data_IF_327539514785
#
_entry.id   IF_327539514785
#
_cell.length_a   1.000
_cell.length_b   1.000
_cell.length_c   1.000
_cell.angle_alpha   90.00
_cell.angle_beta   90.00
_cell.angle_gamma   90.00
#
_symmetry.space_group_name_H-M   'P 1'
#
loop_
_entity.id
_entity.type
_entity.pdbx_description
1 polymer ?
#
# COMPACT_ATOMS: atom_id res chain seq x y z
N UNK A 1 -15.12 21.80 -0.71
CA UNK A 1 -14.83 21.82 -2.46
C UNK A 1 -15.01 20.67 -2.85
N UNK A 2 -15.76 20.26 -3.43
CA UNK A 2 -16.26 18.66 -4.18
C UNK A 2 -15.03 17.86 -4.60
N UNK A 3 -14.91 16.94 -4.32
CA UNK A 3 -14.29 15.90 -4.13
C UNK A 3 -14.91 14.47 -5.68
N UNK A 4 -15.97 15.17 -6.00
CA UNK A 4 -17.16 14.75 -6.18
C UNK A 4 -16.45 13.80 -7.52
N UNK A 5 -15.53 14.12 -8.88
CA UNK A 5 -15.17 13.39 -9.76
C UNK A 5 -14.58 12.36 -9.75
N UNK A 6 -13.82 12.39 -8.72
CA UNK A 6 -13.04 10.64 -8.51
C UNK A 6 -13.78 9.24 -8.06
N UNK A 7 -14.48 9.92 -7.10
CA UNK A 7 -15.84 8.98 -6.18
C UNK A 7 -16.73 8.18 -7.09
N UNK A 8 -17.18 8.89 -8.13
CA UNK A 8 -17.78 8.81 -9.41
C UNK A 8 -17.44 7.86 -10.64
N UNK A 9 -15.84 8.24 -10.58
CA UNK A 9 -15.33 7.08 -10.98
C UNK A 9 -14.71 5.38 -10.27
N UNK A 10 -14.88 5.24 -8.89
CA UNK A 10 -14.31 4.26 -8.46
C UNK A 10 -14.85 3.25 -8.90
N UNK A 11 -15.68 2.59 -9.09
CA UNK A 11 -16.37 1.56 -9.91
C UNK A 11 -15.91 1.65 -10.94
N UNK A 12 -15.28 2.07 -12.12
CA UNK A 12 -14.87 2.11 -13.29
C UNK A 12 -12.95 2.53 -13.27
N UNK A 13 -12.42 2.37 -12.52
CA UNK A 13 -10.91 2.33 -11.81
C UNK A 13 -10.23 1.40 -11.86
N UNK A 14 -11.25 0.03 -11.38
CA UNK A 14 -10.92 -1.25 -10.46
C UNK A 14 -9.74 -1.68 -11.54
N UNK A 15 -9.40 -1.39 -12.76
CA UNK A 15 -8.14 -1.78 -13.21
C UNK A 15 -7.04 -1.00 -13.18
N UNK A 16 -6.95 -0.11 -12.29
CA UNK A 16 -5.87 0.56 -11.02
C UNK A 16 -5.36 -0.24 -10.22
N UNK A 17 -4.07 -0.33 -10.49
CA UNK A 17 -3.01 -0.59 -9.69
C UNK A 17 -3.66 -0.13 -7.87
N UNK A 18 -4.21 0.83 -7.77
CA UNK A 18 -4.30 1.39 -6.09
C UNK A 18 -6.07 1.29 -6.19
N UNK A 19 -6.48 0.80 -6.93
CA UNK A 19 -7.90 0.48 -6.66
C UNK A 19 -7.96 -1.24 -6.61
N UNK A 20 -6.80 -1.86 -7.09
CA UNK A 20 -6.58 -3.45 -7.34
C UNK A 20 -6.38 -3.79 -5.80
N UNK A 21 -5.68 -2.78 -4.76
CA UNK A 21 -5.14 -2.80 -3.63
C UNK A 21 -6.13 -2.53 -2.97
N UNK A 22 -7.07 -1.75 -3.10
CA UNK A 22 -8.31 -1.24 -2.01
C UNK A 22 -9.23 -2.41 -1.87
N UNK A 23 -9.08 -3.23 -3.13
CA UNK A 23 -10.32 -4.43 -3.24
C UNK A 23 -9.69 -5.53 -2.92
N UNK A 24 -8.05 -5.57 -2.67
CA UNK A 24 -7.83 -6.53 -1.46
C UNK A 24 -8.11 -6.14 0.18
N UNK A 25 -8.09 -4.77 0.47
CA UNK A 25 -8.07 -4.77 1.99
C UNK A 25 -9.43 -4.92 2.48
N UNK A 26 -10.29 -4.47 1.36
CA UNK A 26 -11.89 -4.84 1.63
C UNK A 26 -12.34 -5.99 2.06
N UNK A 27 -11.66 -7.28 1.21
CA UNK A 27 -11.77 -8.60 1.32
C UNK A 27 -11.22 -9.27 2.66
N UNK A 28 -10.26 -8.19 3.93
CA UNK A 28 -9.70 -8.93 4.97
C UNK A 28 -11.05 -8.53 6.39
N UNK A 29 -11.63 -9.64 7.17
CA UNK A 29 -12.01 -9.30 8.29
C UNK A 29 -11.64 -10.31 8.86
N UNK A 30 -11.61 -9.89 10.67
CA UNK A 30 -11.40 -10.64 11.16
C UNK A 30 -11.87 -10.03 13.21
N UNK A 31 -13.22 -10.98 13.13
CA UNK A 31 -14.02 -10.99 14.24
C UNK A 31 -13.16 -10.88 15.70
N UNK A 32 -11.98 -12.14 15.51
CA UNK A 32 -11.50 -12.29 17.17
C UNK A 32 -10.22 -11.22 17.06
N UNK A 33 -9.46 -10.81 16.20
CA UNK A 33 -8.55 -9.58 16.25
C UNK A 33 -9.33 -8.34 16.72
N UNK A 34 -10.25 -8.13 15.73
CA UNK A 34 -11.15 -7.21 16.29
C UNK A 34 -11.49 -7.05 17.65
N UNK A 35 -12.24 -8.28 18.43
CA UNK A 35 -12.38 -8.05 20.04
C UNK A 35 -11.32 -8.24 20.67
N UNK A 36 -9.90 -8.67 20.25
CA UNK A 36 -8.90 -8.70 20.83
C UNK A 36 -8.09 -7.13 21.43
N UNK A 37 -8.16 -6.46 20.15
CA UNK A 37 -7.30 -4.93 20.12
C UNK A 37 -8.38 -3.84 19.65
N UNK A 38 -9.39 -4.06 19.68
CA UNK A 38 -10.16 -2.66 18.99
C UNK A 38 -11.34 -2.88 20.26
N UNK A 39 -11.73 -2.95 21.79
CA UNK A 39 -12.58 -3.61 22.20
C UNK A 39 -13.35 -1.89 22.65
N UNK A 40 -12.03 -0.61 22.61
CA UNK A 40 -12.68 0.43 23.33
C UNK A 40 -13.48 1.21 22.08
N UNK A 41 -13.35 1.01 20.96
CA UNK A 41 -13.91 1.28 19.48
C UNK A 41 -14.88 0.94 19.62
N UNK A 42 -15.49 -0.83 20.05
CA UNK A 42 -16.86 -1.63 20.10
C UNK A 42 -17.56 -0.71 21.09
N UNK A 43 -16.91 0.06 22.25
CA UNK A 43 -17.68 0.35 23.23
C UNK A 43 -18.25 2.11 23.47
N UNK A 44 -17.58 2.57 22.11
CA UNK A 44 -18.11 3.67 21.73
C UNK A 44 -19.20 3.99 21.21
N UNK A 45 -20.38 3.07 20.61
CA UNK A 45 -21.58 3.03 20.34
C UNK A 45 -21.85 1.53 20.41
N UNK A 46 -21.95 0.88 21.31
CA UNK A 46 -22.53 -0.47 21.49
C UNK A 46 -23.84 -0.61 20.56
N UNK A 47 -23.87 -1.73 19.70
CA UNK A 47 -24.09 -2.20 18.82
C UNK A 47 -24.69 -1.63 17.86
N UNK A 48 -23.62 -0.94 17.17
CA UNK A 48 -23.60 0.17 15.98
C UNK A 48 -23.02 -0.96 14.78
N UNK A 49 -23.61 -1.14 13.76
CA UNK A 49 -23.46 -2.50 12.68
C UNK A 49 -21.82 -1.71 11.74
N UNK A 50 -22.29 -0.28 12.22
CA UNK A 50 -21.04 0.04 10.89
C UNK A 50 -19.65 0.07 11.65
N UNK A 51 -19.85 0.76 12.83
CA UNK A 51 -18.30 0.39 13.93
C UNK A 51 -17.98 -0.99 14.03
N UNK A 52 -19.19 -1.59 14.23
CA UNK A 52 -18.52 -3.29 13.95
C UNK A 52 -17.74 -3.89 12.73
N UNK A 53 -18.45 -3.74 11.58
CA UNK A 53 -17.96 -3.62 10.39
C UNK A 53 -16.43 -2.90 10.08
N UNK A 54 -16.18 -1.74 10.30
CA UNK A 54 -14.92 -1.37 10.43
C UNK A 54 -14.08 -1.67 11.68
N UNK A 55 -14.40 -1.97 12.70
CA UNK A 55 -13.13 -3.18 13.23
C UNK A 55 -12.99 -4.02 12.74
N UNK A 56 -13.89 -4.96 12.27
CA UNK A 56 -13.54 -6.41 11.92
C UNK A 56 -12.42 -6.24 10.70
N UNK A 57 -12.91 -5.09 9.92
CA UNK A 57 -12.11 -5.03 8.62
C UNK A 57 -10.68 -4.49 9.12
N UNK A 58 -10.80 -3.14 9.91
CA UNK A 58 -9.66 -2.92 10.24
C UNK A 58 -8.23 -4.15 10.78
N UNK A 59 -9.41 -4.77 11.40
CA UNK A 59 -8.58 -6.05 12.68
C UNK A 59 -7.85 -7.17 11.42
N UNK A 60 -8.70 -7.37 10.33
CA UNK A 60 -8.47 -8.35 8.94
C UNK A 60 -6.93 -7.58 7.90
N UNK A 61 -7.21 -6.27 8.21
CA UNK A 61 -6.01 -6.14 7.31
C UNK A 61 -4.92 -6.40 7.89
N UNK A 62 -4.89 -5.56 9.43
CA UNK A 62 -3.99 -5.26 10.29
C UNK A 62 -3.03 -7.03 10.86
N UNK A 63 -4.11 -8.24 11.11
CA UNK A 63 -3.14 -9.36 10.67
C UNK A 63 -2.98 -9.75 9.65
N UNK A 64 -3.46 -9.40 8.37
CA UNK A 64 -2.61 -9.97 7.38
C UNK A 64 -0.89 -8.90 6.80
N UNK A 65 -1.29 -7.75 7.32
CA UNK A 65 -0.25 -6.94 7.31
C UNK A 65 1.03 -7.92 7.86
N UNK A 66 0.57 -8.26 8.94
CA UNK A 66 1.81 -8.88 10.45
C UNK A 66 2.12 -9.99 9.85
N UNK A 67 1.10 -11.00 9.59
CA UNK A 67 1.28 -12.37 9.27
C UNK A 67 1.96 -13.02 7.95
N UNK A 68 1.72 -11.89 6.59
CA UNK A 68 1.68 -12.30 5.44
C UNK A 68 3.12 -11.57 4.76
N UNK A 69 3.19 -10.21 5.05
CA UNK A 69 4.05 -9.39 4.54
C UNK A 69 5.47 -9.60 5.41
N UNK A 70 6.33 -9.50 4.43
CA UNK A 70 7.45 -9.99 4.84
C UNK A 70 8.90 -8.99 5.01
N UNK A 71 8.70 -7.66 3.88
CA UNK A 71 9.30 -7.01 3.50
C UNK A 71 9.06 -5.37 3.96
N UNK A 72 9.85 -5.01 4.74
CA UNK A 72 9.48 -3.43 5.06
C UNK A 72 9.34 -2.82 4.13
N UNK A 73 9.61 -2.42 2.61
CA UNK A 73 8.92 -1.67 1.86
C UNK A 73 7.62 -2.22 1.69
N UNK A 74 7.00 -3.14 1.27
CA UNK A 74 5.45 -3.93 1.01
C UNK A 74 4.75 -3.84 2.74
N UNK A 75 5.44 -3.77 3.50
CA UNK A 75 4.81 -3.28 4.47
C UNK A 75 4.31 -1.88 4.97
N UNK A 76 5.51 -0.82 4.85
CA UNK A 76 5.18 0.53 4.61
C UNK A 76 4.37 1.06 3.35
N UNK A 77 4.23 0.21 2.36
CA UNK A 77 3.28 0.27 1.34
C UNK A 77 1.88 0.11 1.74
N UNK A 78 1.60 -0.97 2.44
CA UNK A 78 0.46 -1.75 2.79
C UNK A 78 0.04 -0.60 3.89
N UNK A 79 0.44 -0.52 4.56
CA UNK A 79 0.37 0.97 5.98
C UNK A 79 0.18 2.01 5.42
N UNK A 80 0.23 2.57 4.32
CA UNK A 80 -0.30 4.08 3.59
C UNK A 80 -1.46 3.39 3.36
N UNK A 81 -1.81 2.48 2.16
CA UNK A 81 -3.22 1.90 1.78
C UNK A 81 -4.35 1.62 2.72
N UNK A 82 -3.64 0.90 3.47
CA UNK A 82 -4.76 0.83 5.13
C UNK A 82 -4.93 2.61 5.78
N UNK A 83 -3.67 3.27 6.44
CA UNK A 83 -4.07 4.48 6.52
C UNK A 83 -5.43 5.62 5.65
N UNK A 84 -5.22 5.82 4.52
CA UNK A 84 -5.82 6.56 3.61
C UNK A 84 -7.52 5.41 3.29
N UNK A 85 -7.53 4.03 3.54
CA UNK A 85 -8.47 3.17 2.87
C UNK A 85 -9.56 3.40 4.72
N UNK A 86 -9.23 3.78 6.11
CA UNK A 86 -9.32 3.74 7.09
C UNK A 86 -10.20 4.93 7.01
N UNK A 87 -9.46 6.01 6.48
CA UNK A 87 -10.18 7.29 6.85
C UNK A 87 -10.85 7.79 5.75
N UNK A 88 -11.06 7.07 4.73
CA UNK A 88 -11.98 6.98 3.76
C UNK A 88 -13.27 6.32 3.89
N UNK A 89 -13.18 5.29 4.68
CA UNK A 89 -14.21 4.23 4.82
C UNK A 89 -14.96 5.05 6.55
N UNK A 90 -14.24 5.90 7.31
CA UNK A 90 -14.92 6.42 8.58
C UNK A 90 -15.61 8.10 7.46
N UNK A 91 -14.92 8.66 6.21
CA UNK A 91 -15.74 9.95 5.72
C UNK A 91 -17.17 9.18 5.27
N UNK A 92 -17.26 8.18 4.54
CA UNK A 92 -17.93 7.26 3.85
C UNK A 92 -19.39 6.92 4.85
N UNK A 93 -18.98 6.15 6.10
CA UNK A 93 -19.72 5.61 6.53
C UNK A 93 -20.69 6.77 7.79
N UNK A 94 -19.65 7.67 8.84
CA UNK A 94 -20.19 8.14 9.25
C UNK A 94 -20.23 9.38 9.04
N UNK A 95 -20.52 9.95 8.12
CA UNK A 95 -21.03 11.06 7.14
C UNK A 95 -21.97 12.29 8.20
N UNK A 96 -22.82 11.24 8.80
CA UNK A 96 -23.83 11.95 9.58
C UNK A 96 -23.75 12.17 10.86
N UNK A 97 -22.80 11.80 11.38
CA UNK A 97 -21.81 11.20 13.02
C UNK A 97 -21.02 13.03 13.32
N UNK A 98 -21.27 13.58 14.41
CA UNK A 98 -20.39 14.22 15.25
C UNK A 98 -18.88 14.46 14.79
N UNK A 99 -18.69 15.50 14.47
CA UNK A 99 -17.11 15.46 14.72
C UNK A 99 -16.41 15.03 15.57
N UNK A 100 -16.78 15.60 16.82
CA UNK A 100 -16.32 14.91 18.15
C UNK A 100 -16.59 13.13 18.06
N UNK A 101 -17.68 12.19 17.57
CA UNK A 101 -17.81 11.15 17.57
C UNK A 101 -17.12 10.63 16.28
N UNK A 102 -16.62 11.35 15.66
CA UNK A 102 -15.60 10.93 14.29
C UNK A 102 -14.19 11.00 14.83
N UNK A 103 -13.92 11.74 15.54
CA UNK A 103 -12.47 11.84 16.07
C UNK A 103 -12.19 10.70 17.42
N UNK A 104 -13.56 10.67 18.24
CA UNK A 104 -13.11 9.45 18.95
C UNK A 104 -13.16 7.97 17.75
N UNK A 105 -13.66 8.17 17.41
CA UNK A 105 -13.78 6.58 16.33
C UNK A 105 -12.14 6.49 15.57
N UNK A 106 -11.69 7.38 15.25
CA UNK A 106 -10.05 7.82 14.89
C UNK A 106 -9.84 7.36 15.47
N UNK A 107 -9.20 7.98 17.21
CA UNK A 107 -8.84 7.90 17.92
C UNK A 107 -8.83 6.66 18.78
N UNK A 108 -10.10 5.80 18.41
CA UNK A 108 -9.79 4.20 19.35
C UNK A 108 -9.23 3.37 18.43
N UNK A 109 -9.42 3.54 17.13
CA UNK A 109 -8.53 2.92 15.74
C UNK A 109 -6.87 3.41 16.19
N UNK A 110 -6.50 4.22 16.25
CA UNK A 110 -4.92 4.74 16.72
C UNK A 110 -4.48 3.79 17.89
N UNK A 111 -5.50 3.85 19.25
CA UNK A 111 -4.81 3.23 20.08
C UNK A 111 -5.11 1.48 19.62
N UNK A 112 -5.84 0.98 19.18
CA UNK A 112 -6.13 -0.78 18.89
C UNK A 112 -4.60 -0.59 18.11
N UNK A 113 -4.80 -0.25 17.07
CA UNK A 113 -3.27 -0.04 16.22
C UNK A 113 -1.66 -0.31 17.13
N UNK A 114 -1.48 1.10 18.29
CA UNK A 114 -0.65 0.47 19.36
C UNK A 114 -0.51 -0.45 19.74
N UNK A 115 -1.76 -1.29 20.28
CA UNK A 115 -2.05 -2.40 20.61
C UNK A 115 -1.53 -3.66 20.19
N UNK A 116 -1.68 -3.84 18.47
CA UNK A 116 -1.25 -4.26 17.50
C UNK A 116 0.30 -4.40 17.63
N UNK A 117 0.36 -2.83 17.22
CA UNK A 117 1.65 -3.31 16.85
C UNK A 117 2.91 -3.62 17.89
N UNK A 118 2.60 -2.98 19.28
CA UNK A 118 3.32 -4.15 20.32
C UNK A 118 3.82 -5.60 20.28
N UNK A 119 2.59 -6.39 19.31
CA UNK A 119 2.57 -7.91 18.99
C UNK A 119 3.15 -8.17 18.08
N UNK A 120 2.87 -7.19 16.52
CA UNK A 120 3.21 -7.36 15.32
C UNK A 120 4.82 -7.70 14.98
N UNK A 121 5.65 -6.58 15.85
CA UNK A 121 6.96 -7.09 15.75
C UNK A 121 7.75 -6.12 15.26
N UNK A 122 8.73 -4.83 15.55
CA UNK A 122 9.16 -3.92 15.07
C UNK A 122 8.14 -2.13 14.60
N UNK A 123 7.35 -2.18 14.85
CA UNK A 123 6.16 -0.89 14.51
C UNK A 123 6.31 -0.77 13.25
N UNK A 124 6.14 -1.29 12.67
CA UNK A 124 6.42 -1.74 10.70
C UNK A 124 5.20 -0.81 10.37
N UNK A 125 4.12 -0.91 10.50
CA UNK A 125 2.86 0.38 10.18
C UNK A 125 2.16 0.72 11.84
N UNK A 126 2.25 2.17 10.90
CA UNK A 126 1.85 2.86 11.93
C UNK A 126 0.30 3.51 11.55
N UNK A 127 -0.85 3.52 12.50
CA UNK A 127 -1.75 4.47 12.02
C UNK A 127 -1.32 6.29 11.99
N UNK A 128 -1.62 6.78 11.14
CA UNK A 128 -0.74 8.19 11.02
C UNK A 128 -2.30 9.03 11.83
N UNK A 129 -1.93 9.07 12.62
CA UNK A 129 -2.41 10.04 13.95
C UNK A 129 -2.73 11.27 14.82
N UNK A 130 -2.93 12.41 14.03
CA UNK A 130 -2.67 13.64 15.45
C UNK A 130 -3.79 14.34 15.42
N UNK A 131 -3.92 14.74 16.63
CA UNK A 131 -5.21 15.45 16.72
C UNK A 131 -6.11 16.94 16.01
N UNK A 132 -4.47 17.17 15.03
CA UNK A 132 -4.14 18.75 14.59
C UNK A 132 -4.71 17.74 12.90
N UNK A 133 -4.78 16.95 12.66
CA UNK A 133 -4.44 16.34 11.15
C UNK A 133 -5.42 15.23 11.04
N UNK A 134 -6.48 15.78 11.39
CA UNK A 134 -7.61 14.48 11.21
C UNK A 134 -8.82 15.12 10.12
N UNK A 135 -8.62 16.10 9.48
CA UNK A 135 -9.39 16.55 8.21
C UNK A 135 -9.80 15.44 7.30
N UNK A 136 -10.60 15.20 7.14
CA UNK A 136 -11.33 13.96 6.25
C UNK A 136 -11.71 14.37 5.04
N UNK A 137 -11.45 15.69 4.84
CA UNK A 137 -11.34 16.03 3.20
C UNK A 137 -10.05 16.02 2.93
N UNK A 138 -8.65 17.22 3.29
CA UNK A 138 -7.69 16.87 2.76
C UNK A 138 -7.17 15.38 3.01
N UNK A 139 -7.20 14.35 3.92
CA UNK A 139 -7.22 12.55 3.40
C UNK A 139 -7.78 12.43 2.59
N UNK A 140 -8.87 12.82 1.70
CA UNK A 140 -9.32 12.55 0.50
C UNK A 140 -8.43 12.67 -0.23
N UNK A 141 -7.95 13.98 -0.62
CA UNK A 141 -7.20 14.76 -1.59
C UNK A 141 -5.82 13.86 -1.71
N UNK A 142 -5.41 13.72 -0.19
CA UNK A 142 -4.29 13.17 0.11
C UNK A 142 -4.18 11.31 -0.84
N UNK A 143 -5.11 10.91 -0.39
CA UNK A 143 -5.44 9.57 -1.20
C UNK A 143 -5.19 9.66 -2.59
N UNK A 144 -6.37 10.74 -3.08
CA UNK A 144 -5.96 10.43 -4.58
C UNK A 144 -4.80 11.19 -4.96
N UNK A 145 -4.34 11.72 -4.16
CA UNK A 145 -2.58 12.00 -4.97
C UNK A 145 -1.79 11.06 -4.78
N UNK A 146 -1.85 10.13 -4.06
CA UNK A 146 -0.86 8.73 -3.52
C UNK A 146 -1.38 7.63 -4.50
N UNK A 147 -2.80 7.30 -4.48
CA UNK A 147 -3.40 6.60 -5.89
C UNK A 147 -2.63 6.99 -7.14
N UNK A 148 -2.50 8.18 -7.63
CA UNK A 148 -2.01 8.49 -8.52
C UNK A 148 -0.93 8.19 -8.92
N UNK A 149 0.01 8.62 -8.13
CA UNK A 149 1.18 8.37 -7.74
C UNK A 149 1.72 6.72 -8.16
N UNK A 150 0.82 5.78 -7.53
CA UNK A 150 0.79 4.29 -7.69
C UNK A 150 0.72 3.69 -9.20
N UNK A 151 -0.58 4.85 -9.66
CA UNK A 151 -1.10 4.14 -10.98
C UNK A 151 -0.51 5.05 -12.28
N UNK A 152 0.31 6.21 -12.19
CA UNK A 152 1.22 6.79 -12.84
C UNK A 152 1.20 6.00 -14.07
N UNK A 153 2.67 4.76 -13.50
CA UNK A 153 3.50 3.93 -14.35
C UNK A 153 2.31 2.51 -14.92
N UNK A 154 1.28 2.53 -14.23
CA UNK A 154 0.36 1.26 -15.17
C UNK A 154 -0.24 2.43 -16.29
N UNK A 155 -0.74 3.20 -15.54
CA UNK A 155 -1.50 4.33 -17.14
C UNK A 155 -0.19 4.24 -18.36
N UNK A 156 0.81 4.87 -17.62
CA UNK A 156 1.70 5.32 -19.01
C UNK A 156 2.33 4.17 -20.03
N UNK A 157 2.18 2.71 -19.61
CA UNK A 157 2.28 1.95 -20.23
C UNK A 157 1.09 0.98 -20.59
N UNK A 158 -0.12 1.52 -20.40
CA UNK A 158 -1.22 0.85 -20.92
C UNK A 158 -2.58 1.43 -21.30
N UNK A 159 -2.22 2.84 -22.14
CA UNK A 159 -2.75 3.75 -22.36
C UNK A 159 -3.32 3.48 -23.80
N UNK A 160 -2.88 2.69 -24.90
CA UNK A 160 -3.98 2.46 -25.99
C UNK A 160 -4.00 1.12 -25.87
N UNK A 161 -4.44 0.61 -24.61
CA UNK A 161 -5.70 -0.83 -24.46
C UNK A 161 -6.92 -1.15 -25.05
N UNK A 162 -7.60 -0.17 -24.75
CA UNK A 162 -8.95 -0.24 -25.72
C UNK A 162 -9.71 1.55 -25.53
N UNK A 163 -10.63 1.86 -26.26
CA UNK A 163 -11.01 3.46 -26.44
C UNK A 163 -11.59 3.98 -24.98
N UNK A 164 -12.14 2.65 -24.20
CA UNK A 164 -13.21 3.39 -22.93
C UNK A 164 -12.09 3.30 -21.78
N UNK A 165 -11.35 2.55 -21.44
CA UNK A 165 -10.33 2.68 -20.35
C UNK A 165 -9.69 3.64 -20.43
N UNK A 166 -9.23 3.83 -21.98
CA UNK A 166 -8.55 5.30 -22.24
C UNK A 166 -9.35 6.31 -22.06
N UNK A 167 -10.50 6.48 -22.38
CA UNK A 167 -11.28 7.76 -21.72
C UNK A 167 -11.52 7.92 -20.07
N UNK A 168 -11.64 6.77 -19.61
CA UNK A 168 -11.87 6.84 -18.25
C UNK A 168 -10.41 7.11 -17.46
N UNK A 169 -9.27 6.41 -18.02
CA UNK A 169 -8.14 6.87 -17.61
C UNK A 169 -7.95 8.53 -17.99
N UNK A 170 -8.28 9.17 -18.80
CA UNK A 170 -8.28 10.86 -19.12
C UNK A 170 -8.94 11.45 -18.26
N UNK A 171 -10.63 10.91 -17.87
CA UNK A 171 -11.09 11.62 -16.96
C UNK A 171 -10.43 11.46 -15.53
N UNK A 172 -9.72 10.76 -14.99
CA UNK A 172 -9.27 10.18 -14.16
C UNK A 172 -8.17 11.53 -14.03
N UNK A 173 -7.36 11.25 -15.31
CA UNK A 173 -6.14 12.31 -14.85
C UNK A 173 -6.72 14.03 -14.77
N UNK A 174 -7.75 13.97 -15.54
CA UNK A 174 -8.32 15.43 -15.29
C UNK A 174 -9.07 15.73 -14.12
N UNK A 175 -9.07 15.20 -13.44
CA UNK A 175 -9.87 15.24 -11.94
C UNK A 175 -8.40 15.61 -10.88
N UNK A 176 -7.30 14.68 -11.43
CA UNK A 176 -5.69 14.72 -10.42
C UNK A 176 -5.39 15.89 -10.87
N UNK A 177 -5.30 16.24 -11.69
CA UNK A 177 -4.56 17.51 -12.21
C UNK A 177 -4.85 18.90 -11.51
N UNK A 178 -6.29 19.29 -10.81
CA UNK A 178 -6.18 20.14 -9.64
C UNK A 178 -5.88 20.31 -8.67
N UNK A 179 -5.43 18.85 -7.93
CA UNK A 179 -5.26 17.74 -6.78
C UNK A 179 -3.54 18.06 -6.81
N UNK A 180 -3.10 18.32 -8.10
CA UNK A 180 -1.80 18.05 -8.45
C UNK A 180 -0.95 19.68 -7.96
N UNK A 181 -2.00 20.33 -8.70
CA UNK A 181 -1.44 21.71 -8.63
C UNK A 181 -1.24 22.63 -7.66
N UNK A 182 -2.57 21.81 -6.65
CA UNK A 182 -2.96 22.99 -4.92
C UNK A 182 -1.68 22.12 -4.20
N UNK A 183 -1.78 20.89 -4.41
CA UNK A 183 -0.47 19.95 -3.30
C UNK A 183 1.09 20.33 -3.39
N UNK A 184 1.35 19.98 -4.79
CA UNK A 184 2.38 20.03 -5.53
C UNK A 184 2.98 21.65 -4.87
N UNK A 185 2.50 22.54 -4.96
CA UNK A 185 2.58 24.16 -4.23
C UNK A 185 2.73 23.75 -2.98
N UNK A 186 1.35 23.31 -2.36
CA UNK A 186 1.57 23.07 -0.58
C UNK A 186 2.62 22.04 0.35
N UNK A 187 2.83 21.12 -0.46
CA UNK A 187 3.72 20.19 0.08
C UNK A 187 5.00 20.14 -0.28
N UNK A 188 5.30 21.04 -1.19
CA UNK A 188 6.74 20.45 -1.98
C UNK A 188 7.73 22.25 -1.79
N UNK A 189 6.92 23.03 -2.32
CA UNK A 189 7.21 24.55 -1.34
C UNK A 189 8.41 24.60 -0.50
N UNK A 190 9.58 24.66 -0.47
CA UNK A 190 10.53 25.08 0.41
C UNK A 190 10.99 24.04 1.65
N UNK A 191 10.64 22.67 0.89
CA UNK A 191 10.82 21.32 1.57
C UNK A 191 9.63 20.61 1.88
N UNK A 192 9.95 19.28 1.77
CA UNK A 192 8.64 18.59 2.37
C UNK A 192 7.83 18.33 3.62
N UNK A 193 6.38 19.17 2.84
CA UNK A 193 5.90 19.95 4.48
C UNK A 193 4.75 18.24 4.58
N UNK A 194 4.81 17.34 3.48
CA UNK A 194 3.13 16.56 3.90
C UNK A 194 3.80 15.33 4.07
N UNK A 195 4.67 14.53 4.33
CA UNK A 195 5.62 13.85 5.06
C UNK A 195 4.65 12.75 5.75
N UNK A 196 3.92 13.31 7.04
CA UNK A 196 2.52 12.72 7.40
C UNK A 196 1.91 12.23 6.68
N UNK A 197 1.10 12.90 5.54
CA UNK A 197 0.27 11.97 4.29
C UNK A 197 0.83 11.59 3.29
N UNK A 198 1.93 10.80 3.35
CA UNK A 198 3.10 10.01 2.35
C UNK A 198 2.69 10.46 1.38
N UNK A 199 2.97 11.93 1.11
CA UNK A 199 2.84 12.61 -0.43
C UNK A 199 4.54 12.69 -0.31
N UNK A 200 4.72 12.65 -1.92
CA UNK A 200 6.02 12.14 -2.17
C UNK A 200 6.28 13.57 -3.21
N UNK A 201 7.02 14.83 -3.05
CA UNK A 201 7.65 15.48 -4.12
C UNK A 201 8.66 15.26 -4.82
N UNK A 202 9.23 14.17 -4.57
CA UNK A 202 10.49 13.47 -5.27
C UNK A 202 10.39 12.84 -6.73
N UNK A 203 9.40 12.23 -6.57
CA UNK A 203 8.87 11.17 -7.17
C UNK A 203 7.36 11.11 -8.07
N UNK A 204 7.01 12.31 -7.42
CA UNK A 204 5.47 12.87 -8.01
C UNK A 204 5.77 13.66 -9.44
N UNK A 205 4.91 13.03 -10.55
CA UNK A 205 4.94 13.61 -11.57
C UNK A 205 3.86 14.46 -12.01
N UNK A 206 3.69 15.04 -13.48
CA UNK A 206 3.22 15.91 -13.43
C UNK A 206 1.74 15.59 -14.24
N UNK A 207 0.44 15.26 -13.70
CA UNK A 207 -0.34 14.60 -14.83
C UNK A 207 -0.54 15.00 -16.30
N UNK A 208 0.01 16.57 -16.29
CA UNK A 208 -0.04 16.84 -17.60
C UNK A 208 1.19 16.41 -18.48
N UNK A 209 2.17 15.25 -18.13
CA UNK A 209 2.81 14.36 -19.00
C UNK A 209 2.02 13.45 -19.49
N UNK A 210 1.01 12.90 -18.68
CA UNK A 210 0.10 11.60 -19.09
C UNK A 210 -0.88 11.98 -20.19
N UNK A 211 -1.30 13.29 -19.76
CA UNK A 211 -2.50 13.89 -20.65
C UNK A 211 -2.42 14.27 -22.01
N UNK A 212 -0.72 15.02 -22.07
CA UNK A 212 -0.25 15.32 -23.72
C UNK A 212 -0.20 14.04 -24.22
N UNK A 213 -0.05 13.21 -23.36
CA UNK A 213 0.49 11.85 -24.48
C UNK A 213 -0.61 10.87 -24.57
N UNK A 214 -1.61 10.94 -24.22
CA UNK A 214 -2.58 10.17 -24.11
C UNK A 214 -3.73 10.80 -25.54
N UNK A 215 -3.95 10.33 -26.08
CA UNK A 215 -4.75 10.57 -27.36
C UNK A 215 -5.75 9.70 -27.77
N UNK A 216 -6.95 9.24 -27.26
CA UNK A 216 -8.21 8.33 -26.67
C UNK A 216 -8.88 8.74 -28.02
N UNK A 217 -9.31 7.81 -28.77
CA UNK A 217 -9.82 7.60 -29.99
C UNK A 217 -11.44 7.57 -30.01
N UNK A 218 -12.29 8.76 -30.87
CA UNK A 218 -13.25 8.57 -30.76
C UNK A 218 -14.29 7.28 -31.88
N UNK A 219 -14.04 6.40 -30.60
CA UNK A 219 -15.18 5.20 -31.60
C UNK A 219 -16.30 5.69 -32.14
N UNK A 220 -16.41 5.46 -33.32
CA UNK A 220 -18.35 6.10 -33.99
C UNK A 220 -18.98 5.09 -33.12
N UNK A 221 -19.30 5.96 -32.68
CA UNK A 221 -21.33 5.04 -31.70
C UNK A 221 -21.59 4.32 -32.79
N UNK A 222 -21.77 3.06 -32.48
CA UNK A 222 -22.17 2.27 -33.37
C UNK A 222 -23.78 2.71 -33.41
N UNK A 223 -24.33 3.11 -34.34
CA UNK A 223 -25.72 3.73 -34.06
C UNK A 223 -26.61 2.32 -34.10
N UNK A 224 -27.04 2.13 -32.81
CA UNK A 224 -27.37 1.10 -33.17
C UNK A 224 -28.97 2.18 -32.87
N UNK A 225 -29.44 1.97 -34.02
CA UNK A 225 -30.69 1.95 -34.80
C UNK A 225 -31.75 1.44 -33.86
N UNK A 226 -32.54 2.28 -32.95
CA UNK A 226 -33.74 1.19 -33.49
C UNK A 226 -34.91 3.05 -33.68
N UNK A 227 -35.36 2.98 -34.57
CA UNK A 227 -36.34 3.31 -35.59
C UNK A 227 -37.23 2.64 -35.03
N UNK A 228 -38.07 2.58 -33.86
CA UNK A 228 -39.76 2.38 -33.79
C UNK A 228 -40.62 3.58 -33.87
N UNK A 229 -41.68 3.09 -34.96
CA UNK A 229 -42.53 4.38 -35.34
C UNK A 229 -43.56 3.16 -34.19
N UNK A 230 -43.94 3.87 -33.56
CA UNK A 230 -45.59 3.49 -32.68
C UNK A 230 -46.41 3.47 -33.61
N UNK A 231 -47.50 2.96 -33.82
CA UNK A 231 -48.89 2.86 -33.49
C UNK A 231 -49.78 3.51 -35.09
N UNK A 232 -50.15 2.74 -35.59
CA UNK A 232 -51.61 3.55 -36.38
C UNK A 232 -52.37 1.67 -36.38
N UNK A 233 -53.13 1.72 -35.62
CA UNK A 233 -54.58 0.91 -35.48
C UNK A 233 -55.43 1.19 -37.11
N UNK A 234 -55.47 -0.17 -37.54
CA UNK A 234 -56.96 0.24 -38.54
C UNK A 234 -57.19 -1.05 -39.23
N UNK A 235 -58.71 -1.63 -39.09
CA UNK A 235 -58.91 -2.78 -39.07
C UNK A 235 -59.21 -2.96 -41.09
N UNK A 236 -59.05 -4.39 -40.66
CA UNK A 236 -60.05 -5.45 -41.56
C UNK A 236 -59.14 -6.23 -42.71
N UNK A 237 -59.74 -7.77 -42.68
CA UNK A 237 -59.58 -8.38 -43.94
C UNK A 237 -59.12 -10.12 -43.57
N UNK A 238 -60.04 -10.72 -42.99
CA UNK A 238 -60.09 -12.67 -43.60
C UNK A 238 -58.93 -13.22 -44.73
N UNK A 239 -58.66 -14.25 -44.39
CA UNK A 239 -58.28 -15.45 -44.99
C UNK A 239 -56.81 -15.84 -45.12
N UNK A 240 -56.25 -16.84 -44.39
CA UNK A 240 -56.83 -18.50 -44.19
C UNK A 240 -55.77 -19.08 -44.99
N UNK A 241 -55.58 -20.72 -44.01
CA UNK A 241 -54.45 -21.48 -44.38
C UNK A 241 -53.40 -21.54 -44.70
N UNK A 242 -52.34 -22.30 -44.67
CA UNK A 242 -51.74 -23.45 -43.82
C UNK A 242 -50.47 -23.59 -44.19
N UNK A 243 -49.83 -25.17 -43.31
CA UNK A 243 -48.90 -25.78 -44.10
C UNK A 243 -47.12 -25.30 -44.58
N UNK A 244 -46.05 -25.79 -44.33
CA UNK A 244 -45.51 -26.83 -43.51
C UNK A 244 -44.08 -26.94 -43.74
N UNK A 245 -43.71 -27.38 -42.52
CA UNK A 245 -42.31 -28.54 -42.43
C UNK A 245 -42.01 -28.54 -43.69
N UNK A 246 -40.29 -28.89 -43.54
CA UNK A 246 -39.13 -29.57 -43.35
C UNK A 246 -37.87 -29.11 -42.98
N UNK A 247 -37.07 -29.90 -41.82
CA UNK A 247 -36.08 -30.31 -41.49
C UNK A 247 -35.58 -31.13 -43.05
N UNK A 248 -34.37 -31.17 -42.73
CA UNK A 248 -33.08 -32.18 -42.86
C UNK A 248 -31.27 -31.81 -43.27
N UNK A 249 -30.36 -32.86 -42.73
CA UNK A 249 -29.55 -32.41 -42.82
C UNK A 249 -28.52 -33.26 -44.48
N UNK A 250 -27.39 -32.83 -44.45
CA UNK A 250 -26.18 -34.03 -44.23
C UNK A 250 -25.16 -33.63 -45.52
N UNK A 251 -23.92 -33.49 -45.41
CA UNK A 251 -22.82 -34.08 -45.21
C UNK A 251 -22.52 -33.70 -47.07
N UNK A 252 -20.89 -33.17 -47.33
CA UNK A 252 -19.70 -34.27 -47.99
C UNK A 252 -19.68 -33.51 -49.11
N UNK A 253 -18.32 -33.52 -49.15
CA UNK A 253 -17.20 -32.97 -50.62
C UNK A 253 -16.11 -32.38 -50.51
N UNK A 254 -14.98 -33.23 -50.38
CA UNK A 254 -13.47 -32.72 -50.29
C UNK A 254 -12.56 -32.21 -51.58
N UNK A 255 -12.01 -30.99 -51.35
CA UNK A 255 -10.92 -30.81 -52.31
C UNK A 255 -9.78 -29.90 -51.81
N UNK A 256 -8.69 -30.12 -52.41
CA UNK A 256 -8.10 -28.60 -52.80
C UNK A 256 -6.96 -27.99 -51.47
N UNK A 257 -5.53 -28.35 -51.33
CA UNK A 257 -4.82 -28.00 -50.63
C UNK A 257 -4.08 -26.35 -51.27
N UNK A 258 -4.10 -25.99 -50.09
CA UNK A 258 -3.21 -24.74 -50.48
C UNK A 258 -2.15 -24.24 -48.75
N UNK A 259 -1.56 -25.33 -48.67
CA UNK A 259 0.11 -24.91 -47.59
C UNK A 259 0.55 -23.16 -47.24
N UNK A 260 0.28 -22.81 -46.22
CA UNK A 260 1.09 -22.17 -45.62
C UNK A 260 1.02 -22.12 -43.58
N UNK A 261 1.64 -22.94 -43.03
CA UNK A 261 1.58 -23.30 -41.84
C UNK A 261 2.11 -22.52 -41.07
N UNK A 262 1.98 -22.31 -39.74
CA UNK A 262 2.14 -21.14 -38.75
C UNK A 262 3.79 -21.35 -38.29
N UNK A 263 4.60 -20.29 -38.95
CA UNK A 263 5.90 -20.49 -38.22
C UNK A 263 6.03 -20.37 -36.54
N UNK A 264 5.77 -20.99 -35.51
CA UNK A 264 5.97 -20.84 -34.36
C UNK A 264 7.44 -20.99 -34.13
N UNK A 265 8.36 -19.52 -33.93
CA UNK A 265 9.91 -19.71 -33.80
C UNK A 265 10.17 -19.13 -32.47
N UNK A 266 10.05 -20.48 -31.79
CA UNK A 266 10.10 -21.01 -29.98
C UNK A 266 11.56 -21.11 -29.99
N UNK A 267 12.38 -19.18 -29.28
CA UNK A 267 13.46 -19.13 -29.50
C UNK A 267 14.01 -19.57 -28.07
N UNK A 268 14.11 -20.70 -27.52
CA UNK A 268 14.56 -20.90 -26.10
C UNK A 268 15.87 -20.71 -25.45
N UNK A 269 15.97 -19.15 -25.20
CA UNK A 269 17.15 -18.85 -24.19
C UNK A 269 17.50 -19.70 -22.76
N UNK A 270 18.51 -20.79 -23.20
CA UNK A 270 19.19 -21.61 -22.11
C UNK A 270 20.34 -20.60 -21.93
N UNK A 271 19.85 -19.87 -20.52
CA UNK A 271 21.13 -19.16 -20.02
C UNK A 271 22.23 -20.34 -18.96
N UNK A 272 23.27 -20.47 -19.42
CA UNK A 272 24.24 -21.08 -18.08
C UNK A 272 23.93 -20.63 -16.92
N UNK A 273 23.09 -20.76 -15.80
CA UNK A 273 23.37 -20.09 -14.59
C UNK A 273 24.19 -20.70 -13.75
N UNK A 274 25.82 -20.93 -14.40
CA UNK A 274 26.89 -21.06 -13.66
C UNK A 274 28.33 -20.16 -13.53
N UNK A 275 27.85 -19.26 -14.24
CA UNK A 275 29.68 -18.11 -14.12
C UNK A 275 29.13 -17.02 -13.81
N UNK A 276 27.95 -16.43 -12.62
CA UNK A 276 28.09 -15.34 -12.16
C UNK A 276 28.19 -15.08 -10.69
N UNK A 277 28.56 -16.52 -9.90
CA UNK A 277 28.99 -16.47 -8.46
C UNK A 277 30.38 -15.96 -8.14
N UNK A 278 31.20 -16.04 -9.26
CA UNK A 278 32.60 -16.37 -8.95
C UNK A 278 33.40 -14.68 -9.13
N UNK A 279 32.69 -13.94 -9.55
CA UNK A 279 33.14 -12.20 -9.60
C UNK A 279 33.37 -11.86 -8.99
N UNK A 280 31.51 -12.38 -7.73
CA UNK A 280 31.33 -11.41 -6.34
C UNK A 280 32.97 -12.22 -5.13
N UNK A 281 33.12 -12.86 -5.40
CA UNK A 281 33.89 -13.87 -4.15
C UNK A 281 35.47 -13.26 -4.26
N UNK A 282 36.04 -12.73 -5.43
CA UNK A 282 37.28 -12.45 -5.90
C UNK A 282 37.26 -10.98 -5.34
N UNK A 283 35.90 -10.14 -5.61
CA UNK A 283 35.99 -8.34 -5.06
C UNK A 283 35.32 -8.41 -3.27
N UNK A 284 35.08 -9.75 -3.06
CA UNK A 284 34.78 -9.54 -1.56
C UNK A 284 36.43 -9.41 -0.70
N UNK A 285 37.40 -10.14 -1.02
CA UNK A 285 39.03 -10.09 -1.20
C UNK A 285 39.69 -9.13 -0.90
N UNK A 286 39.05 -7.57 -1.87
CA UNK A 286 39.68 -6.54 -2.44
C UNK A 286 39.02 -5.36 -1.62
N UNK A 287 37.79 -5.41 -1.29
CA UNK A 287 37.48 -4.06 -0.78
C UNK A 287 37.54 -4.61 0.73
N UNK A 288 37.67 -2.58 0.82
CA UNK A 288 38.22 -2.48 1.85
C UNK A 288 36.57 -2.40 3.14
N UNK A 289 35.98 -3.47 3.06
CA UNK A 289 34.50 -2.79 3.72
C UNK A 289 34.97 -4.08 4.67
N UNK A 290 35.43 -5.43 4.86
CA UNK A 290 35.91 -6.60 5.67
C UNK A 290 35.72 -6.41 7.20
N UNK A 291 36.43 -5.55 7.91
CA UNK A 291 36.65 -4.70 8.83
C UNK A 291 35.49 -4.37 9.50
N UNK A 292 34.93 -3.26 8.94
CA UNK A 292 33.87 -2.17 9.45
C UNK A 292 32.77 -3.26 9.98
N UNK A 293 32.24 -4.52 8.84
CA UNK A 293 30.88 -4.85 9.06
C UNK A 293 31.49 -6.22 10.47
N UNK A 294 32.56 -6.15 10.73
CA UNK A 294 33.02 -7.23 11.91
C UNK A 294 32.54 -6.25 13.33
N UNK A 295 33.18 -4.79 12.90
CA UNK A 295 32.96 -4.00 14.66
C UNK A 295 31.45 -3.74 14.96
N UNK A 296 30.60 -3.54 13.78
CA UNK A 296 29.15 -3.24 13.92
C UNK A 296 28.41 -4.81 14.73
N UNK A 297 29.16 -5.87 14.36
CA UNK A 297 28.23 -6.91 14.97
C UNK A 297 28.66 -7.52 16.33
N UNK A 298 29.93 -6.60 16.66
CA UNK A 298 30.50 -7.34 18.16
C UNK A 298 29.67 -6.55 19.34
N UNK A 299 29.03 -5.30 18.96
CA UNK A 299 28.65 -4.22 20.29
C UNK A 299 27.62 -4.18 20.45
N UNK A 300 27.06 -5.36 20.44
CA UNK A 300 25.45 -5.66 21.09
C UNK A 300 25.14 -6.97 21.81
N UNK A 301 26.28 -7.15 22.79
CA UNK A 301 26.19 -8.52 23.46
C UNK A 301 26.84 -8.24 24.25
N UNK A 302 26.14 -7.74 25.67
CA UNK A 302 26.78 -7.71 26.91
C UNK A 302 25.57 -9.18 27.68
N UNK A 303 26.45 -10.23 28.13
CA UNK A 303 26.23 -10.99 28.63
C UNK A 303 26.58 -10.64 30.54
N UNK A 304 25.46 -10.46 30.76
CA UNK A 304 25.73 -10.79 32.44
C UNK A 304 25.45 -11.91 32.82
N UNK A 305 26.61 -12.66 33.43
CA UNK A 305 26.63 -14.18 33.74
C UNK A 305 25.69 -13.68 35.32
N UNK A 306 25.35 -14.50 36.00
CA UNK A 306 24.73 -14.36 36.99
C UNK A 306 25.80 -15.39 37.95
N UNK A 307 26.64 -14.40 38.93
CA UNK A 307 27.05 -15.47 40.09
C UNK A 307 26.09 -16.17 40.73
N UNK A 308 25.91 -17.82 40.82
CA UNK A 308 25.45 -18.43 41.90
C UNK A 308 26.76 -18.69 42.44
N UNK A 309 26.41 -18.24 43.69
CA UNK A 309 27.68 -18.47 44.99
C UNK A 309 27.51 -20.50 44.83
N UNK A 310 28.70 -20.90 44.92
CA UNK A 310 28.85 -21.97 45.76
C UNK A 310 30.32 -22.17 45.82
N UNK A 311 30.97 -22.02 47.32
CA UNK A 311 32.00 -22.63 48.31
C UNK A 311 32.24 -23.49 48.13
N UNK A 312 34.03 -23.81 47.94
CA UNK A 312 35.14 -24.52 48.88
C UNK A 312 36.47 -24.57 48.40
N UNK A 313 37.08 -24.47 49.40
CA UNK A 313 39.10 -24.81 49.87
C UNK A 313 39.88 -23.98 48.73
N UNK A 314 40.98 -23.75 48.82
CA UNK A 314 41.85 -23.59 50.03
C UNK A 314 43.06 -23.07 50.06
N UNK A 315 43.71 -22.45 51.38
CA UNK A 315 45.24 -22.48 51.40
C UNK A 315 46.11 -21.38 50.51
N UNK A 316 46.51 -20.68 51.37
CA UNK A 316 47.84 -20.32 51.51
C UNK A 316 48.88 -19.39 50.70
N UNK A 317 49.53 -18.76 51.52
CA UNK A 317 50.78 -18.39 51.66
C UNK A 317 51.78 -17.39 50.15
N UNK A 318 52.41 -16.96 50.62
CA UNK A 318 53.00 -15.78 51.67
C UNK A 318 54.14 -14.90 50.90
N UNK A 319 54.49 -13.49 51.60
CA UNK A 319 55.84 -13.41 51.24
C UNK A 319 55.97 -12.53 50.07
N UNK A 320 57.09 -11.67 49.21
CA UNK A 320 58.06 -10.66 50.35
C UNK A 320 57.84 -9.37 49.66
N UNK A 321 58.34 -8.22 50.45
CA UNK A 321 59.12 -7.23 50.38
C UNK A 321 59.78 -6.59 49.07
N UNK A 322 59.31 -5.14 48.80
CA UNK A 322 59.97 -4.10 48.54
C UNK A 322 60.89 -4.24 47.87
N UNK A 323 60.94 -3.13 46.66
CA UNK A 323 61.94 -2.46 46.37
C UNK A 323 61.41 -0.75 45.93
N UNK A 324 61.95 0.21 46.70
CA UNK A 324 62.14 1.61 46.35
C UNK A 324 62.89 1.85 44.89
N UNK A 325 61.37 3.16 44.49
CA UNK A 325 62.29 3.81 43.38
C UNK A 325 61.40 5.20 44.01
N UNK A 326 62.07 5.60 44.74
CA UNK A 326 61.43 7.53 45.06
C UNK A 326 61.96 8.47 44.28
N UNK A 327 61.76 9.76 44.17
CA UNK A 327 61.61 10.85 43.86
C UNK A 327 60.53 11.75 43.71
N UNK A 328 60.62 12.39 44.27
CA UNK A 328 60.05 13.96 44.42
C UNK A 328 59.00 14.34 44.53
N UNK A 329 57.75 14.31 45.43
CA UNK A 329 57.13 15.49 46.05
C UNK A 329 56.92 16.77 45.29
N UNK A 330 55.78 17.26 45.05
CA UNK A 330 55.22 18.57 45.61
C UNK A 330 53.72 18.55 45.37
N UNK A 331 53.60 18.78 46.32
CA UNK A 331 51.94 18.69 46.48
C UNK A 331 51.05 20.00 46.37
N UNK A 332 49.59 19.60 45.90
CA UNK A 332 48.01 21.06 45.56
C UNK A 332 47.67 20.73 46.37
N UNK A 333 47.51 21.34 47.51
CA UNK A 333 46.50 21.54 48.96
C UNK A 333 45.10 21.68 48.16
N UNK A 334 44.25 20.79 49.28
CA UNK A 334 42.82 21.05 48.99
C UNK A 334 41.94 22.39 50.07
N UNK A 335 41.44 23.54 49.80
CA UNK A 335 40.28 24.12 50.36
C UNK A 335 39.08 24.00 50.58
N UNK A 336 38.30 23.42 50.89
CA UNK A 336 36.99 23.92 51.39
C UNK A 336 36.34 24.85 51.52
N UNK A 337 35.30 25.29 50.57
CA UNK A 337 34.09 26.21 51.48
C UNK A 337 33.07 25.68 50.92
N UNK A 338 32.19 24.73 51.70
CA UNK A 338 30.76 25.09 51.91
C UNK A 338 29.80 26.35 52.76
N UNK A 339 28.97 27.16 51.99
CA UNK A 339 28.06 27.52 52.73
C UNK A 339 27.04 27.75 51.77
#
# INVERSE_FOLDING_TARGET
MDTSGIDELEGRLIHLPSYVMYNNLKSQNDIEYCNKYFNDLLLLKSNDSEIKNLCENAAGILKHVAEQLKTKSTIREYCAYFNFYIYYQIKKKFSSYSSSDIENIISEIHSGLGNINNVLSENKCSFKYTSSNIELDKWMDMKSMYDYNKNYNYIENNYPTNDETCKINNEYLKNIKPLYEKWNVACCNGGPKCNFYYYDCVNIKDPDELLNKIKCNDLPKADLRDSAPEAGIALSGEKGYDLHLQDEQSEGGDNDASTLGPLKSSITFIVPLIGTPLICSFLYKFSPLGPWLRSKIKQNINIKHITNNDSTDELLEYTSQYADINSNNIPYNISYQNI
#
